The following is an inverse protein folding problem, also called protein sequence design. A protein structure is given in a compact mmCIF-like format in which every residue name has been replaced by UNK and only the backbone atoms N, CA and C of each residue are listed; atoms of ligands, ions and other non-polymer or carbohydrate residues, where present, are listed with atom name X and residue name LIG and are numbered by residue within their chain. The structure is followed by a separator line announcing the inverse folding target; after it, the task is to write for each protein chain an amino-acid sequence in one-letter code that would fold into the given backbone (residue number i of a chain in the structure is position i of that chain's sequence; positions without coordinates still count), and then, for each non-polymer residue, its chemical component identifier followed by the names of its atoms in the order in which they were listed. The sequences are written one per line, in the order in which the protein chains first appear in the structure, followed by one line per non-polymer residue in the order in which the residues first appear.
data_IF_583004131405
#
_entry.id   IF_583004131405
#
_cell.length_a   1.000
_cell.length_b   1.000
_cell.length_c   1.000
_cell.angle_alpha   90.00
_cell.angle_beta   90.00
_cell.angle_gamma   90.00
#
_symmetry.space_group_name_H-M   'P 1'
#
loop_
_entity.id
_entity.type
_entity.pdbx_description
1 polymer ?
#
# COMPACT_ATOMS: atom_id res chain seq x y z
N UNK A 1 -4.58 30.12 -6.78
CA UNK A 1 -4.54 28.73 -7.46
C UNK A 1 -4.87 27.59 -5.90
N UNK A 2 -5.76 27.24 -6.41
CA UNK A 2 -5.81 25.96 -5.16
C UNK A 2 -5.02 24.86 -5.35
N UNK A 3 -4.06 25.12 -4.93
CA UNK A 3 -3.18 23.41 -4.27
C UNK A 3 -3.80 22.73 -4.78
N UNK A 4 -3.96 21.23 -5.58
CA UNK A 4 -4.53 20.13 -5.25
C UNK A 4 -3.84 19.31 -4.59
N UNK A 5 -4.04 19.07 -3.19
CA UNK A 5 -3.02 18.25 -2.43
C UNK A 5 -2.97 16.39 -3.16
N UNK A 6 -1.65 16.88 -3.46
CA UNK A 6 -0.82 15.68 -4.45
C UNK A 6 -0.43 14.62 -3.60
N UNK A 7 -0.60 13.36 -3.46
CA UNK A 7 -0.55 12.26 -2.39
C UNK A 7 0.64 11.35 -3.29
N UNK A 8 1.57 11.53 -3.36
CA UNK A 8 2.91 10.75 -3.83
C UNK A 8 2.75 9.27 -3.79
N UNK A 9 2.98 8.69 -2.02
CA UNK A 9 3.62 7.59 -1.94
C UNK A 9 2.51 7.06 -0.46
N UNK A 10 1.77 6.18 -0.38
CA UNK A 10 1.68 5.75 0.54
C UNK A 10 2.03 4.52 1.31
N UNK A 11 2.14 4.30 2.90
CA UNK A 11 3.10 3.62 3.18
C UNK A 11 1.70 2.79 4.37
N UNK A 12 1.70 1.53 4.50
CA UNK A 12 0.94 1.22 5.22
C UNK A 12 2.43 0.09 6.09
N UNK A 13 2.30 0.25 7.68
CA UNK A 13 3.30 -0.60 8.61
C UNK A 13 2.36 -1.10 9.34
N UNK A 14 2.79 -2.75 9.16
CA UNK A 14 2.68 -3.79 10.24
C UNK A 14 3.35 -4.63 10.17
N UNK A 15 3.44 -5.28 11.75
CA UNK A 15 4.37 -6.20 12.01
C UNK A 15 4.43 -7.48 11.39
N UNK A 16 3.35 -8.31 10.76
CA UNK A 16 3.11 -9.30 10.16
C UNK A 16 1.95 -9.70 9.71
N UNK A 17 2.64 -10.20 8.04
CA UNK A 17 1.48 -10.55 7.25
C UNK A 17 0.75 -11.88 7.11
N UNK A 18 -0.08 -12.00 8.46
CA UNK A 18 -0.88 -13.07 8.90
C UNK A 18 -2.22 -13.38 7.81
N UNK A 19 -2.83 -11.78 8.05
CA UNK A 19 -4.05 -11.90 7.17
C UNK A 19 -3.78 -10.80 5.91
N UNK A 20 -3.33 -11.13 4.47
CA UNK A 20 -3.27 -10.19 3.67
C UNK A 20 -4.87 -9.64 2.94
N UNK A 21 -5.50 -10.07 2.94
CA UNK A 21 -6.66 -9.61 2.76
C UNK A 21 -7.43 -8.37 3.62
N UNK A 22 -6.94 -8.60 5.05
CA UNK A 22 -7.82 -6.86 5.98
C UNK A 22 -6.72 -6.53 5.74
N UNK A 23 -5.10 -6.66 5.61
CA UNK A 23 -4.22 -5.59 5.58
C UNK A 23 -4.12 -4.77 4.18
N UNK A 24 -4.44 -5.76 2.87
CA UNK A 24 -4.69 -4.53 1.73
C UNK A 24 -5.77 -3.76 1.88
N UNK A 25 -6.52 -4.13 2.29
CA UNK A 25 -8.18 -3.37 2.05
C UNK A 25 -8.47 -2.08 2.58
N UNK A 26 -7.46 -1.51 3.29
CA UNK A 26 -7.26 -0.27 3.65
C UNK A 26 -6.67 0.68 1.94
N UNK A 27 -5.68 0.04 1.75
CA UNK A 27 -4.84 0.34 0.21
C UNK A 27 -5.09 0.19 -1.16
N UNK A 28 -6.24 -0.73 -0.89
CA UNK A 28 -7.31 -0.79 -2.05
C UNK A 28 -8.28 0.19 -2.38
N UNK A 29 -8.90 0.85 -1.20
CA UNK A 29 -9.90 1.70 -1.15
C UNK A 29 -9.14 3.08 -1.36
N UNK A 30 -7.69 3.29 -1.27
CA UNK A 30 -7.44 4.62 -1.83
C UNK A 30 -7.09 4.15 -3.10
N UNK A 31 -6.56 3.12 -3.58
CA UNK A 31 -5.49 3.18 -5.06
C UNK A 31 -7.12 2.97 -5.92
N UNK A 32 -8.31 3.03 -5.68
CA UNK A 32 -9.59 3.21 -6.18
C UNK A 32 -9.87 5.02 -6.40
N UNK A 33 -9.27 5.69 -5.61
CA UNK A 33 -9.70 6.99 -5.40
C UNK A 33 -8.24 7.71 -5.95
N UNK A 34 -7.31 7.56 -5.68
CA UNK A 34 -6.12 8.02 -6.13
C UNK A 34 -4.58 6.92 -6.74
N UNK A 35 -4.76 6.96 -7.89
CA UNK A 35 -3.45 6.31 -8.81
C UNK A 35 -2.29 6.78 -8.17
N UNK A 36 -1.42 6.24 -7.13
CA UNK A 36 -0.31 6.85 -6.80
C UNK A 36 0.60 5.40 -6.26
N UNK A 37 1.56 5.86 -5.66
CA UNK A 37 2.28 4.30 -5.77
C UNK A 37 1.71 3.99 -4.08
N UNK A 38 1.82 2.74 -3.58
CA UNK A 38 1.40 2.10 -2.24
C UNK A 38 2.42 1.47 -1.61
N UNK A 39 3.10 0.91 -0.81
CA UNK A 39 3.90 0.13 0.29
C UNK A 39 3.22 -0.22 1.53
N UNK A 40 3.64 -1.37 1.40
CA UNK A 40 3.42 -1.85 2.51
C UNK A 40 5.09 -2.46 3.79
N UNK A 41 5.51 -2.18 4.97
CA UNK A 41 6.37 -2.41 5.70
C UNK A 41 6.40 -3.49 6.75
N UNK A 42 6.47 -4.52 6.74
CA UNK A 42 6.49 -5.36 7.76
C UNK A 42 7.89 -5.65 8.34
N UNK A 43 7.97 -6.39 9.53
CA UNK A 43 9.39 -7.04 10.04
C UNK A 43 9.35 -8.67 9.17
N UNK A 44 8.52 -9.26 9.16
CA UNK A 44 8.72 -10.75 8.97
C UNK A 44 9.28 -11.18 7.22
N UNK A 45 8.25 -10.50 6.04
CA UNK A 45 8.13 -10.53 4.88
C UNK A 45 8.48 -9.39 4.09
N UNK A 46 9.35 -9.90 2.71
CA UNK A 46 9.41 -9.10 1.59
C UNK A 46 8.95 -9.42 0.10
N UNK A 47 8.92 -8.39 -0.31
CA UNK A 47 8.13 -9.02 -1.93
C UNK A 47 7.04 -8.12 -2.53
N UNK A 48 5.86 -8.63 -3.62
CA UNK A 48 5.01 -7.82 -4.46
C UNK A 48 3.71 -8.90 -4.21
N UNK A 49 2.73 -7.55 -4.08
CA UNK A 49 1.43 -8.07 -4.02
C UNK A 49 0.45 -7.27 -5.13
N UNK A 50 0.00 -8.33 -6.04
CA UNK A 50 -1.03 -7.92 -7.04
C UNK A 50 -1.84 -7.12 -6.35
N UNK A 51 -2.64 -5.98 -6.68
CA UNK A 51 -3.83 -5.45 -6.05
C UNK A 51 -4.52 -4.64 -7.47
N UNK A 52 -5.91 -5.34 -8.44
CA UNK A 52 -6.68 -4.51 -9.12
C UNK A 52 -5.64 -3.64 -9.97
N UNK A 53 -4.73 -4.62 -10.78
CA UNK A 53 -3.55 -3.78 -12.13
C UNK A 53 -2.73 -3.25 -11.43
N UNK A 54 -2.46 -2.73 -9.67
CA UNK A 54 -1.35 -2.25 -9.68
C UNK A 54 -0.23 -3.31 -8.70
N UNK A 55 0.87 -3.07 -8.90
CA UNK A 55 1.88 -3.63 -7.76
C UNK A 55 2.36 -3.43 -6.22
N UNK A 56 2.18 -3.50 -5.51
CA UNK A 56 2.04 -2.72 -4.14
C UNK A 56 3.47 -3.43 -3.59
N UNK A 57 4.17 -3.02 -3.14
CA UNK A 57 5.82 -3.49 -2.66
C UNK A 57 5.42 -3.91 -1.29
N UNK A 58 6.18 -4.84 -0.74
CA UNK A 58 6.29 -5.36 0.39
C UNK A 58 7.73 -5.26 1.04
N UNK A 59 8.17 -4.29 1.97
CA UNK A 59 9.42 -3.83 2.31
C UNK A 59 9.84 -4.73 3.58
N UNK A 60 10.72 -5.06 3.80
CA UNK A 60 11.12 -5.15 5.51
C UNK A 60 11.96 -4.14 6.10
N UNK A 61 11.39 -3.82 7.15
CA UNK A 61 12.03 -2.73 8.18
C UNK A 61 13.28 -3.38 8.73
#
# INVERSE_FOLDING_TARGET
MKVKDEIREIYQVTYELSDIEREIKGIEEFLKIRKTKAYIITFDNEGEIELNDNVVKVVKA
#
